data_IF_536656885964
#
_entry.id   IF_536656885964
#
_cell.length_a   1.000
_cell.length_b   1.000
_cell.length_c   1.000
_cell.angle_alpha   90.00
_cell.angle_beta   90.00
_cell.angle_gamma   90.00
#
_symmetry.space_group_name_H-M   'P 1'
#
loop_
_entity.id
_entity.type
_entity.pdbx_description
1 polymer ?
#
# COMPACT_ATOMS: atom_id res chain seq x y z
N UNK A 1 -19.76 6.82 -3.51
CA UNK A 1 -18.48 7.69 -2.43
C UNK A 1 -17.67 6.72 -3.14
N UNK A 2 -16.08 7.41 -3.35
CA UNK A 2 -15.13 6.54 -3.81
C UNK A 2 -14.15 7.38 -2.33
N UNK A 3 -14.11 5.85 -1.17
CA UNK A 3 -13.31 6.06 -0.35
C UNK A 3 -11.72 5.96 -1.10
N UNK A 4 -11.05 7.08 -1.37
CA UNK A 4 -9.71 6.84 -1.53
C UNK A 4 -8.91 6.47 -0.56
N UNK A 5 -8.27 5.78 -0.89
CA UNK A 5 -6.61 5.30 0.16
C UNK A 5 -7.50 3.64 0.45
N UNK A 6 -8.63 3.26 -0.11
CA UNK A 6 -8.74 1.53 0.69
C UNK A 6 -7.91 0.91 -0.33
N UNK A 7 -7.84 -0.39 0.13
CA UNK A 7 -7.64 -1.40 -0.75
C UNK A 7 -8.15 -1.43 -1.94
N UNK A 8 -9.63 -1.51 -1.98
CA UNK A 8 -10.06 -1.44 -3.25
C UNK A 8 -10.07 -0.57 -4.02
N UNK A 9 -9.90 0.85 -4.02
CA UNK A 9 -9.64 2.31 -4.38
C UNK A 9 -8.48 1.87 -4.92
N UNK A 10 -7.17 1.41 -4.56
CA UNK A 10 -6.07 1.24 -5.16
C UNK A 10 -5.59 -0.06 -6.44
N UNK A 11 -6.47 -0.79 -6.32
CA UNK A 11 -7.05 -2.03 -6.92
C UNK A 11 -7.66 -1.29 -8.30
N UNK A 12 -8.74 -0.58 -8.14
CA UNK A 12 -9.42 -0.31 -9.55
C UNK A 12 -8.50 0.53 -9.67
N UNK A 13 -7.57 2.23 -9.54
CA UNK A 13 -7.25 2.12 -10.24
C UNK A 13 -5.84 1.81 -10.80
N UNK A 14 -5.13 0.83 -10.04
CA UNK A 14 -4.47 -0.38 -10.84
C UNK A 14 -4.75 -1.13 -12.31
N UNK A 15 -5.89 -1.59 -11.89
CA UNK A 15 -6.47 -1.90 -13.15
C UNK A 15 -6.78 -0.92 -13.98
N UNK A 16 -7.17 -0.04 -14.15
CA UNK A 16 -7.81 1.01 -15.14
C UNK A 16 -5.89 1.67 -16.03
N UNK A 17 -4.72 1.83 -14.65
CA UNK A 17 -4.02 1.64 -15.44
C UNK A 17 -3.01 0.52 -16.39
N UNK A 18 -3.87 -0.74 -16.63
CA UNK A 18 -3.48 -2.00 -17.44
C UNK A 18 -2.49 -2.92 -16.47
N UNK A 19 -2.57 -2.87 -15.15
CA UNK A 19 -1.63 -3.69 -14.59
C UNK A 19 -2.63 -4.59 -14.16
N UNK A 20 -2.25 -5.77 -14.68
CA UNK A 20 -2.50 -7.08 -14.57
C UNK A 20 -2.20 -8.20 -13.42
N UNK A 21 -1.12 -8.07 -12.99
CA UNK A 21 -0.80 -8.45 -11.56
C UNK A 21 0.16 -7.39 -10.64
N UNK A 22 -0.48 -7.09 -9.66
CA UNK A 22 0.27 -6.39 -8.39
C UNK A 22 0.82 -7.55 -7.51
N UNK A 23 2.47 -7.48 -7.61
CA UNK A 23 3.13 -8.32 -6.40
C UNK A 23 3.10 -6.95 -5.33
N UNK A 24 2.16 -7.27 -4.53
CA UNK A 24 2.15 -6.96 -3.30
C UNK A 24 3.50 -7.91 -2.82
N UNK A 25 4.43 -7.15 -2.03
CA UNK A 25 5.49 -7.44 -1.77
C UNK A 25 5.54 -7.73 0.11
N UNK A 26 4.98 -8.90 0.42
CA UNK A 26 4.43 -9.80 1.84
C UNK A 26 5.44 -8.57 2.61
N UNK A 27 4.00 -7.87 3.66
CA UNK A 27 5.05 -7.41 4.29
C UNK A 27 5.46 -7.85 5.36
N UNK A 28 6.67 -7.20 5.62
CA UNK A 28 8.11 -8.10 6.28
C UNK A 28 7.45 -8.57 7.72
N UNK A 29 7.89 -9.59 7.87
CA UNK A 29 7.91 -10.03 9.64
C UNK A 29 7.88 -8.54 10.51
N UNK A 30 8.81 -8.06 10.64
CA UNK A 30 9.01 -6.55 10.95
C UNK A 30 7.71 -5.98 11.18
N UNK A 31 7.41 -5.79 10.36
CA UNK A 31 6.55 -4.77 9.82
C UNK A 31 4.87 -5.35 10.08
N UNK A 32 4.96 -6.53 10.26
CA UNK A 32 3.44 -7.32 10.67
C UNK A 32 2.60 -6.53 11.74
N UNK A 33 3.01 -6.82 12.58
CA UNK A 33 2.53 -6.04 13.80
C UNK A 33 3.05 -4.62 14.34
N UNK A 34 3.30 -3.82 12.89
CA UNK A 34 4.26 -2.67 13.31
C UNK A 34 2.64 -1.77 13.50
N UNK A 35 2.41 -0.47 14.62
CA UNK A 35 1.59 0.23 14.73
C UNK A 35 1.81 1.26 13.36
N UNK A 36 0.47 2.17 13.24
CA UNK A 36 -0.35 3.13 11.70
C UNK A 36 1.28 3.98 11.67
N UNK A 37 1.41 4.34 12.84
CA UNK A 37 2.66 5.88 12.95
C UNK A 37 4.19 5.04 12.51
N UNK A 38 4.44 3.65 12.83
CA UNK A 38 5.55 2.90 12.06
C UNK A 38 5.44 3.05 10.47
N UNK A 39 4.42 2.62 10.66
CA UNK A 39 4.46 2.04 8.72
C UNK A 39 4.33 3.37 8.18
N UNK A 40 3.84 4.63 8.80
CA UNK A 40 4.19 5.63 7.88
C UNK A 40 5.32 6.81 8.29
N UNK A 41 6.29 6.01 9.21
CA UNK A 41 7.65 6.64 9.13
C UNK A 41 8.28 5.65 8.36
N UNK A 42 8.12 4.51 8.39
CA UNK A 42 8.64 3.67 6.97
C UNK A 42 8.16 3.56 5.73
N UNK A 43 7.37 4.77 5.72
CA UNK A 43 6.51 4.91 3.75
C UNK A 43 7.74 6.32 3.82
N UNK A 44 7.98 7.01 4.82
CA UNK A 44 8.72 8.40 4.76
C UNK A 44 10.13 7.55 4.30
N UNK A 45 10.40 7.02 5.57
CA UNK A 45 12.30 6.23 5.01
C UNK A 45 12.26 6.14 3.95
N UNK A 46 11.43 5.36 3.43
CA UNK A 46 11.75 4.72 1.61
C UNK A 46 10.97 5.16 0.87
N UNK A 47 10.86 6.57 0.82
CA UNK A 47 10.42 8.03 -0.02
C UNK A 47 9.49 6.94 -1.19
N UNK A 48 8.61 6.82 -0.33
CA UNK A 48 7.38 5.82 -0.98
C UNK A 48 6.09 6.81 -1.19
N UNK A 49 6.49 8.43 -1.14
CA UNK A 49 5.33 9.38 -0.69
C UNK A 49 4.99 10.14 -2.34
#
# INVERSE_FOLDING_TARGET
MILTGTKAWAKAVLKDAGIKRVMVAKRSTRLANASLSVLYREINRRGLN
#
